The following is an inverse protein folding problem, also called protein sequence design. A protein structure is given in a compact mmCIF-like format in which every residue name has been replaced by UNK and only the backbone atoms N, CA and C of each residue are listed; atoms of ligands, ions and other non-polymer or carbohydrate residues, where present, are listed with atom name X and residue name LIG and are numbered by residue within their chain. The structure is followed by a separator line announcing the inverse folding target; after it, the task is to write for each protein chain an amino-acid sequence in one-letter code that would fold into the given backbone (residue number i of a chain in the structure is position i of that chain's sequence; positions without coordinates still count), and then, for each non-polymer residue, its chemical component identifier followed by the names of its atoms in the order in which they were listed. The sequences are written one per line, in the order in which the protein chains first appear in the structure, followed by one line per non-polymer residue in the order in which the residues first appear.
data_IF_439589017052
#
_entry.id   IF_439589017052
#
_cell.length_a   1.000
_cell.length_b   1.000
_cell.length_c   1.000
_cell.angle_alpha   90.00
_cell.angle_beta   90.00
_cell.angle_gamma   90.00
#
_symmetry.space_group_name_H-M   'P 1'
#
loop_
_entity.id
_entity.type
_entity.pdbx_description
1 polymer ?
#
# COMPACT_ATOMS: atom_id res chain seq x y z
N UNK A 1 -3.28 7.59 -11.41
CA UNK A 1 -1.95 7.04 -11.67
C UNK A 1 -1.27 7.84 -10.43
N UNK A 2 0.01 7.05 -10.23
CA UNK A 2 0.72 7.41 -8.96
C UNK A 2 2.43 7.62 -9.31
N UNK A 3 2.84 8.52 -8.75
CA UNK A 3 4.44 8.97 -9.04
C UNK A 3 4.37 8.69 -7.28
N UNK A 4 5.38 8.07 -7.16
CA UNK A 4 6.21 7.44 -5.53
C UNK A 4 7.14 8.01 -5.34
N UNK A 5 8.19 8.58 -5.15
CA UNK A 5 9.55 8.96 -4.16
C UNK A 5 9.57 8.35 -3.15
N UNK A 6 10.42 7.17 -2.92
CA UNK A 6 10.92 6.52 -1.71
C UNK A 6 12.46 6.64 -1.27
N UNK A 7 12.57 7.32 -0.18
CA UNK A 7 13.53 7.73 0.83
C UNK A 7 13.59 6.12 1.51
N UNK A 8 13.07 5.85 2.18
CA UNK A 8 12.70 4.53 3.26
C UNK A 8 11.44 3.97 2.86
N UNK A 9 11.44 2.64 3.21
CA UNK A 9 9.88 2.15 3.91
C UNK A 9 8.77 2.90 4.36
N UNK A 10 9.51 3.31 5.62
CA UNK A 10 9.01 3.97 6.47
C UNK A 10 8.70 5.81 6.30
N UNK A 11 9.57 5.94 5.28
CA UNK A 11 9.77 7.06 4.79
C UNK A 11 9.48 7.67 3.06
N UNK A 12 8.18 7.54 2.75
CA UNK A 12 8.19 7.99 0.75
C UNK A 12 6.74 9.16 1.08
N UNK A 13 7.10 9.26 -0.30
CA UNK A 13 5.84 10.48 -0.54
C UNK A 13 5.20 10.24 -2.26
N UNK A 14 4.17 10.60 -2.58
CA UNK A 14 3.65 10.74 -3.98
C UNK A 14 2.53 11.42 -4.42
N UNK A 15 2.19 11.30 -5.07
CA UNK A 15 1.20 12.26 -6.14
C UNK A 15 0.27 10.99 -6.65
N UNK A 16 -0.97 10.92 -6.34
CA UNK A 16 -2.01 10.36 -7.00
C UNK A 16 -2.81 10.88 -7.96
N UNK A 17 -3.33 10.74 -9.19
CA UNK A 17 -4.21 11.66 -10.38
C UNK A 17 -5.20 10.17 -10.30
N UNK A 18 -6.24 10.90 -9.74
CA UNK A 18 -7.59 10.34 -10.02
C UNK A 18 -8.51 11.09 -11.26
N UNK A 19 -9.91 10.49 -11.39
CA UNK A 19 -10.22 11.49 -12.51
C UNK A 19 -11.10 12.55 -11.68
N UNK A 20 -11.12 13.22 -10.38
CA UNK A 20 -11.85 14.03 -9.91
C UNK A 20 -10.86 14.57 -8.68
N UNK A 21 -9.67 14.15 -8.51
CA UNK A 21 -8.86 14.71 -7.73
C UNK A 21 -7.26 14.53 -7.57
N UNK A 22 -6.76 15.00 -7.38
CA UNK A 22 -5.27 14.94 -7.02
C UNK A 22 -4.88 15.18 -5.71
N UNK A 23 -4.38 14.01 -5.20
CA UNK A 23 -3.85 13.61 -4.13
C UNK A 23 -2.53 13.72 -3.72
N UNK A 24 -1.82 14.42 -3.22
CA UNK A 24 -0.32 14.67 -2.39
C UNK A 24 -0.41 13.94 -1.14
N UNK A 25 0.68 13.24 -0.76
CA UNK A 25 0.68 11.70 0.69
C UNK A 25 2.30 12.10 0.41
N UNK A 26 2.54 11.87 1.98
CA UNK A 26 3.66 11.77 2.80
C UNK A 26 3.92 10.87 4.05
N UNK A 27 4.66 10.18 3.79
CA UNK A 27 4.73 8.94 5.31
C UNK A 27 6.21 9.27 5.75
N UNK A 28 5.51 9.41 7.10
CA UNK A 28 6.93 9.92 7.57
C UNK A 28 6.73 9.02 9.39
N UNK A 29 7.35 7.77 9.10
CA UNK A 29 7.12 6.91 10.27
C UNK A 29 5.69 5.70 10.61
N UNK A 30 5.28 6.76 11.68
CA UNK A 30 3.95 6.27 12.09
C UNK A 30 2.79 7.55 11.80
N UNK A 31 3.37 8.68 10.87
CA UNK A 31 2.23 9.35 10.57
C UNK A 31 2.09 9.29 9.30
N UNK A 32 0.89 9.39 8.53
CA UNK A 32 0.65 9.59 7.26
C UNK A 32 -0.45 11.26 7.12
N UNK A 33 0.82 12.04 5.85
CA UNK A 33 -0.11 13.15 5.94
C UNK A 33 -0.90 13.06 3.94
N UNK A 34 -2.17 13.27 4.24
CA UNK A 34 -2.43 13.38 3.03
C UNK A 34 -3.49 14.59 2.95
N UNK A 35 -3.33 15.33 0.87
CA UNK A 35 -3.94 16.21 0.76
C UNK A 35 -4.47 16.09 -0.71
N UNK A 36 -6.00 16.77 -0.85
CA UNK A 36 -6.13 16.77 -1.94
C UNK A 36 -6.70 18.53 -2.65
N UNK A 37 -5.81 19.43 -2.12
CA UNK A 37 -6.20 20.33 -2.62
C UNK A 37 -6.89 21.55 -1.37
N UNK A 38 -7.61 20.62 0.12
CA UNK A 38 -8.55 21.47 0.67
C UNK A 38 -7.59 21.71 1.97
N UNK A 39 -6.22 21.04 2.05
CA UNK A 39 -5.46 21.32 3.62
C UNK A 39 -5.15 19.90 3.60
N UNK A 40 -4.11 19.31 4.45
CA UNK A 40 -3.70 18.43 4.62
C UNK A 40 -4.47 17.65 6.02
N UNK A 41 -4.72 16.39 6.01
CA UNK A 41 -5.16 15.94 7.07
C UNK A 41 -4.39 14.72 7.17
N UNK A 42 -4.07 14.83 8.53
CA UNK A 42 -2.68 13.65 9.64
C UNK A 42 -3.33 12.63 10.27
N UNK A 43 -2.93 11.42 9.39
CA UNK A 43 -3.45 10.18 10.65
C UNK A 43 -2.49 9.71 11.13
N UNK A 44 -2.78 8.86 12.45
CA UNK A 44 -1.54 8.20 13.25
C UNK A 44 -1.70 6.94 12.97
N UNK A 45 -0.81 6.27 12.82
CA UNK A 45 -1.02 4.44 12.43
C UNK A 45 -1.77 3.79 13.91
N UNK A 46 -1.74 4.08 15.32
CA UNK A 46 -2.81 3.56 16.09
C UNK A 46 -3.00 2.30 16.33
N UNK A 47 -1.47 1.70 16.23
CA UNK A 47 -1.40 0.46 17.01
C UNK A 47 -1.87 -0.77 15.43
N UNK A 48 -2.41 0.06 14.08
CA UNK A 48 -2.43 -0.47 12.99
C UNK A 48 -1.43 -1.52 12.97
N UNK A 49 -0.57 -1.75 12.21
CA UNK A 49 0.86 -2.80 11.44
C UNK A 49 1.59 -1.79 10.29
N UNK A 50 0.59 -1.49 9.72
CA UNK A 50 0.88 -0.01 8.28
C UNK A 50 -0.30 0.56 8.24
N UNK A 51 0.20 1.72 7.14
CA UNK A 51 -0.87 2.21 6.57
C UNK A 51 -1.46 1.33 5.46
N UNK A 52 -2.57 1.62 4.74
CA UNK A 52 -2.90 1.64 3.56
C UNK A 52 -3.48 2.66 2.87
N UNK A 53 -3.09 3.36 1.42
CA UNK A 53 -3.57 4.37 1.30
C UNK A 53 -4.48 3.78 -0.14
N UNK A 54 -6.03 3.97 -0.59
CA UNK A 54 -6.80 3.60 -1.51
C UNK A 54 -5.89 3.90 -2.39
N UNK A 55 -5.85 3.36 -3.99
CA UNK A 55 -5.44 3.34 -5.28
C UNK A 55 -3.68 3.33 -5.45
N UNK A 56 -3.23 3.42 -3.88
CA UNK A 56 -1.61 3.15 -4.08
C UNK A 56 -0.54 2.03 -3.52
N UNK A 57 0.00 0.99 -4.93
CA UNK A 57 0.22 0.19 -4.67
C UNK A 57 1.84 -0.26 -3.74
N UNK A 58 2.09 1.27 -3.52
CA UNK A 58 3.19 1.40 -2.44
C UNK A 58 2.60 0.58 -1.11
N UNK A 59 1.71 0.95 -0.59
CA UNK A 59 1.56 0.56 1.01
C UNK A 59 1.60 -1.15 0.90
N UNK A 60 0.90 -1.89 -0.33
CA UNK A 60 1.33 -3.14 -0.42
C UNK A 60 2.35 -3.59 -0.25
N UNK A 61 3.92 -3.19 -0.62
CA UNK A 61 5.04 -3.27 -0.60
C UNK A 61 5.55 -3.63 0.52
N UNK A 62 5.29 -2.35 1.86
CA UNK A 62 5.45 -2.59 3.10
C UNK A 62 5.52 -3.51 4.32
N UNK A 63 4.06 -4.31 4.07
CA UNK A 63 4.37 -5.75 4.60
C UNK A 63 4.89 -6.55 3.95
N UNK A 64 5.11 -6.58 2.95
CA UNK A 64 6.08 -8.03 1.93
C UNK A 64 7.19 -7.69 1.76
N UNK A 65 7.79 -6.28 2.01
CA UNK A 65 9.28 -6.56 2.18
C UNK A 65 9.79 -6.57 3.82
N UNK A 66 8.88 -5.99 4.72
CA UNK A 66 9.00 -5.90 6.40
C UNK A 66 8.77 -6.99 6.77
N UNK A 67 8.26 -8.16 6.32
CA UNK A 67 8.10 -9.21 7.20
C UNK A 67 8.40 -10.55 5.93
N UNK A 68 9.09 -10.42 4.80
CA UNK A 68 10.36 -10.75 4.01
C UNK A 68 9.38 -12.18 3.19
N UNK A 69 8.35 -11.57 3.00
CA UNK A 69 6.54 -12.43 2.39
C UNK A 69 6.95 -13.01 1.30
N UNK A 70 8.14 -13.09 -0.05
CA UNK A 70 8.99 -13.36 -0.88
C UNK A 70 9.35 -14.34 -0.84
N UNK A 71 10.03 -14.56 0.16
CA UNK A 71 11.55 -15.68 1.08
C UNK A 71 10.53 -17.14 0.96
N UNK A 72 11.17 -18.32 0.28
CA UNK A 72 11.14 -19.56 0.27
C UNK A 72 10.68 -20.34 1.59
N UNK A 73 9.21 -20.74 1.04
CA UNK A 73 8.47 -20.73 2.97
C UNK A 73 7.56 -19.74 3.49
N UNK A 74 7.71 -18.75 3.41
CA UNK A 74 7.28 -17.52 3.91
C UNK A 74 5.44 -18.23 4.29
N UNK A 75 5.12 -17.51 4.98
CA UNK A 75 3.78 -18.28 5.66
C UNK A 75 2.83 -17.10 5.45
N UNK A 76 1.43 -17.63 5.11
CA UNK A 76 0.41 -16.25 5.45
C UNK A 76 0.40 -15.52 5.90
N UNK A 77 0.05 -14.55 6.36
CA UNK A 77 0.15 -13.42 7.43
C UNK A 77 -1.16 -12.55 7.32
N UNK A 78 -2.03 -12.08 8.41
CA UNK A 78 -2.99 -11.29 8.89
C UNK A 78 -2.49 -10.02 9.00
N UNK A 79 -2.95 -8.86 8.67
CA UNK A 79 -2.57 -7.36 9.09
C UNK A 79 -3.65 -6.60 9.57
N UNK A 80 -3.45 -5.83 10.59
CA UNK A 80 -4.65 -4.68 10.86
C UNK A 80 -4.16 -4.14 10.11
N UNK A 81 -4.37 -3.24 9.09
CA UNK A 81 -3.92 -1.60 8.07
C UNK A 81 -4.87 -0.52 8.90
N UNK A 82 -4.26 0.72 8.72
CA UNK A 82 -5.01 1.74 8.69
C UNK A 82 -5.40 2.13 7.21
N UNK A 83 -6.38 1.61 6.97
CA UNK A 83 -6.52 2.03 5.25
C UNK A 83 -7.14 3.66 5.63
N UNK A 84 -7.05 4.14 4.27
CA UNK A 84 -7.38 5.42 4.11
C UNK A 84 -7.85 5.36 2.62
N UNK A 85 -9.50 6.28 2.59
CA UNK A 85 -9.95 6.09 1.91
C UNK A 85 -9.55 7.42 0.99
N UNK A 86 -10.06 7.24 -0.67
CA UNK A 86 -9.71 8.68 -1.39
C UNK A 86 -11.23 8.80 -2.48
N UNK A 87 -11.86 9.66 -2.46
CA UNK A 87 -11.14 10.94 -2.11
C UNK A 87 -11.31 11.54 -0.99
N UNK A 88 -12.33 10.58 0.57
CA UNK A 88 -12.62 11.04 1.39
C UNK A 88 -11.69 11.38 2.41
N UNK A 89 -10.78 10.79 2.31
CA UNK A 89 -9.46 11.11 3.21
C UNK A 89 -9.96 10.39 4.84
N UNK A 90 -10.86 9.38 4.60
CA UNK A 90 -11.25 9.00 5.91
C UNK A 90 -10.21 7.59 6.46
N UNK A 91 -9.68 7.72 7.87
CA UNK A 91 -8.91 6.26 7.82
C UNK A 91 -9.77 5.51 8.90
N UNK A 92 -9.63 4.06 8.28
CA UNK A 92 -10.94 2.98 9.17
C UNK A 92 -9.69 1.69 9.03
N UNK A 93 -10.09 1.26 10.61
CA UNK A 93 -9.10 -0.47 10.79
C UNK A 93 -9.71 -1.70 9.28
N UNK A 94 -8.91 -2.17 8.48
CA UNK A 94 -9.13 -3.08 7.83
C UNK A 94 -8.45 -4.23 8.05
N UNK A 95 -8.90 -5.24 8.12
CA UNK A 95 -8.18 -6.22 8.04
C UNK A 95 -7.68 -6.96 7.07
N UNK A 96 -6.72 -7.15 6.65
CA UNK A 96 -5.99 -7.89 5.45
C UNK A 96 -5.00 -8.68 5.56
N UNK A 97 -5.24 -10.17 4.69
CA UNK A 97 -4.47 -11.18 4.53
C UNK A 97 -3.75 -11.30 3.32
N UNK A 98 -2.24 -11.84 3.33
CA UNK A 98 -1.32 -11.63 2.33
C UNK A 98 -1.14 -13.56 2.28
N UNK A 99 -1.05 -14.08 0.83
CA UNK A 99 -0.59 -15.60 1.23
C UNK A 99 0.25 -15.27 0.21
N UNK A 100 1.73 -16.04 0.55
CA UNK A 100 2.51 -16.06 -0.21
C UNK A 100 2.18 -17.69 -1.50
N UNK A 101 2.44 -16.98 -2.36
CA UNK A 101 2.19 -17.97 -3.91
C UNK A 101 3.57 -18.28 -4.56
N UNK A 102 4.31 -18.23 -4.09
CA UNK A 102 6.02 -17.81 -4.75
C UNK A 102 5.99 -17.23 -6.02
N UNK A 103 7.62 -17.62 -6.37
CA UNK A 103 7.37 -16.59 -7.73
C UNK A 103 7.45 -15.25 -7.36
N UNK A 104 7.36 -14.62 -5.97
CA UNK A 104 7.44 -13.45 -5.99
C UNK A 104 5.81 -12.85 -6.32
N UNK A 105 4.74 -13.90 -6.21
CA UNK A 105 3.28 -13.33 -6.34
C UNK A 105 3.63 -14.09 -4.75
N UNK A 106 2.09 -12.49 -4.04
CA UNK A 106 1.07 -12.70 -2.98
C UNK A 106 -0.33 -12.73 -3.36
N UNK A 107 -0.79 -13.31 -3.28
CA UNK A 107 -2.35 -13.21 -2.84
C UNK A 107 -2.49 -12.40 -1.66
N UNK A 108 -3.45 -11.12 -2.31
CA UNK A 108 -4.02 -10.11 -1.20
C UNK A 108 -5.44 -10.45 -1.01
N UNK A 109 -6.05 -11.01 0.58
CA UNK A 109 -7.28 -11.30 0.46
C UNK A 109 -8.43 -9.62 1.32
N UNK A 110 -9.03 -8.88 1.38
CA UNK A 110 -9.74 -8.13 2.28
C UNK A 110 -11.10 -8.54 1.96
N UNK A 111 -11.86 -8.96 2.82
CA UNK A 111 -13.01 -9.12 2.83
C UNK A 111 -13.65 -9.91 1.56
N UNK A 112 -14.31 -9.72 0.63
CA UNK A 112 -14.65 -10.92 -0.69
C UNK A 112 -13.99 -10.04 -1.54
N UNK A 113 -13.45 -9.65 -1.30
CA UNK A 113 -12.15 -9.06 -2.52
C UNK A 113 -10.59 -9.94 -2.60
N UNK A 114 -10.58 -10.41 -3.27
CA UNK A 114 -8.95 -11.29 -3.72
C UNK A 114 -8.45 -10.67 -4.81
N UNK A 115 -7.02 -10.31 -4.88
CA UNK A 115 -6.16 -10.47 -6.21
C UNK A 115 -4.94 -11.20 -6.01
N UNK A 116 -4.06 -11.52 -7.07
CA UNK A 116 -2.66 -11.70 -7.06
C UNK A 116 -2.07 -10.48 -7.58
N UNK A 117 -0.78 -10.07 -6.03
CA UNK A 117 -0.03 -9.17 -6.95
C UNK A 117 1.37 -9.62 -6.88
N UNK A 118 1.91 -9.49 -7.93
CA UNK A 118 3.19 -9.89 -8.42
C UNK A 118 4.61 -8.32 -8.13
N UNK A 119 5.44 -8.79 -7.16
CA UNK A 119 6.52 -8.22 -6.61
C UNK A 119 8.06 -7.83 -7.53
N UNK A 120 8.54 -7.27 -7.47
CA UNK A 120 9.66 -6.87 -8.10
C UNK A 120 10.85 -7.81 -7.19
N UNK A 121 12.26 -7.67 -7.31
CA UNK A 121 13.46 -8.31 -6.33
C UNK A 121 13.19 -7.19 -5.17
N UNK A 122 12.86 -6.21 -5.05
CA UNK A 122 13.24 -5.33 -4.04
C UNK A 122 11.86 -5.12 -3.09
N UNK A 123 10.88 -6.23 -4.05
CA UNK A 123 9.45 -6.24 -3.03
C UNK A 123 8.75 -5.32 -3.67
N UNK A 124 8.94 -4.44 -4.60
CA UNK A 124 7.91 -3.35 -4.97
C UNK A 124 6.99 -3.87 -6.09
N UNK A 125 5.47 -3.45 -5.78
CA UNK A 125 4.35 -3.90 -6.97
C UNK A 125 4.51 -3.90 -8.37
N UNK A 126 4.80 -4.74 -9.27
CA UNK A 126 4.91 -4.84 -10.70
C UNK A 126 3.65 -4.70 -10.98
N UNK A 127 2.63 -5.80 -10.90
CA UNK A 127 1.53 -6.03 -11.54
C UNK A 127 0.67 -6.45 -10.02
N UNK A 128 -0.72 -5.28 -10.07
CA UNK A 128 -1.72 -5.77 -9.03
C UNK A 128 -2.67 -6.41 -10.48
N UNK A 129 -2.97 -7.66 -10.21
CA UNK A 129 -3.59 -8.61 -11.15
C UNK A 129 -5.02 -7.71 -11.25
N UNK A 130 -5.73 -7.26 -12.59
CA UNK A 130 -6.54 -6.30 -12.77
C UNK A 130 -7.23 -5.00 -12.25
N UNK A 131 -6.01 -4.56 -11.73
CA UNK A 131 -6.61 -3.53 -11.10
C UNK A 131 -5.18 -2.28 -11.81
N UNK A 132 -3.80 -2.15 -11.32
CA UNK A 132 -2.78 -1.45 -11.33
C UNK A 132 -1.78 -2.16 -12.08
N UNK A 133 -0.62 -1.54 -12.75
CA UNK A 133 0.35 -2.28 -13.61
C UNK A 133 1.57 -0.61 -13.22
N UNK A 134 2.98 -1.67 -12.84
CA UNK A 134 3.61 -0.19 -12.92
C UNK A 134 4.69 0.00 -14.22
N UNK A 135 4.48 1.43 -14.76
CA UNK A 135 5.07 1.69 -16.12
C UNK A 135 6.43 1.74 -15.98
N UNK A 136 7.24 2.14 -15.18
CA UNK A 136 8.47 2.59 -15.16
C UNK A 136 9.12 1.95 -13.56
N UNK A 137 10.33 1.45 -14.10
CA UNK A 137 11.05 1.60 -12.60
C UNK A 137 11.83 2.24 -12.03
#
# INVERSE_FOLDING_TARGET
MEIVHVEALDRARGTQLGLVYELHWELDGSELTVDIGDGPVRHRLDGADYFDLQHSAFFNTLPVVRDELLAEGAAPRDYTMRFVTVPQLAAVPATQRYVPQGGRTVRFVSGDYEADIDFDDDGFVVLYHDYLGRLHP
#
